data_IF_819848799584
#
_entry.id   IF_819848799584
#
_cell.length_a   1.000
_cell.length_b   1.000
_cell.length_c   1.000
_cell.angle_alpha   90.00
_cell.angle_beta   90.00
_cell.angle_gamma   90.00
#
_symmetry.space_group_name_H-M   'P 1'
#
loop_
_entity.id
_entity.type
_entity.pdbx_description
1 polymer ?
#
# COMPACT_ATOMS: atom_id res chain seq x y z
N UNK A 1 85.91 -26.95 -6.15
CA UNK A 1 84.43 -25.91 -6.01
C UNK A 1 84.14 -26.25 -6.96
N UNK A 2 82.90 -26.70 -6.82
CA UNK A 2 81.61 -26.31 -7.89
C UNK A 2 80.31 -26.80 -7.59
N UNK A 3 79.92 -26.06 -6.83
CA UNK A 3 78.22 -25.82 -6.66
C UNK A 3 78.01 -24.79 -8.04
N UNK A 4 77.10 -25.27 -8.23
CA UNK A 4 75.85 -24.11 -9.56
C UNK A 4 76.20 -24.81 -10.83
N UNK A 5 75.41 -25.60 -11.20
CA UNK A 5 74.11 -25.17 -11.06
C UNK A 5 72.56 -25.95 -11.63
N UNK A 6 71.64 -26.38 -10.51
CA UNK A 6 70.50 -27.18 -10.40
C UNK A 6 69.25 -26.40 -10.85
N UNK A 7 68.79 -27.31 -11.58
CA UNK A 7 67.11 -26.34 -11.79
C UNK A 7 66.26 -27.16 -11.22
N UNK A 8 65.21 -26.00 -10.40
CA UNK A 8 64.49 -26.69 -9.78
C UNK A 8 63.05 -26.35 -10.57
N UNK A 9 62.16 -26.92 -10.88
CA UNK A 9 60.85 -26.89 -11.66
C UNK A 9 60.26 -26.40 -10.33
N UNK A 10 59.61 -25.68 -10.00
CA UNK A 10 58.70 -25.06 -9.01
C UNK A 10 57.07 -24.46 -9.57
N UNK A 11 56.17 -25.89 -9.57
CA UNK A 11 55.11 -25.67 -9.71
C UNK A 11 54.24 -24.36 -9.44
N UNK A 12 54.06 -23.30 -9.80
CA UNK A 12 53.58 -22.61 -8.61
C UNK A 12 51.97 -22.48 -8.02
N UNK A 13 51.53 -22.64 -7.21
CA UNK A 13 50.32 -23.15 -6.46
C UNK A 13 49.34 -21.46 -6.49
N UNK A 14 48.34 -21.93 -7.50
CA UNK A 14 47.28 -21.27 -8.06
C UNK A 14 46.24 -21.30 -6.88
N UNK A 15 45.51 -20.35 -6.30
CA UNK A 15 44.62 -20.66 -5.39
C UNK A 15 43.39 -19.56 -5.86
N UNK A 16 42.36 -20.30 -6.33
CA UNK A 16 40.96 -19.56 -6.59
C UNK A 16 40.42 -19.49 -6.00
N UNK A 17 39.51 -18.60 -5.66
CA UNK A 17 37.93 -18.43 -4.62
C UNK A 17 37.21 -18.23 -5.65
N UNK A 18 35.99 -19.41 -5.69
CA UNK A 18 35.12 -20.00 -5.91
C UNK A 18 33.56 -19.00 -5.88
N UNK A 19 33.68 -18.75 -5.33
CA UNK A 19 32.15 -17.18 -4.92
C UNK A 19 32.87 -16.17 -5.54
N UNK A 20 34.31 -15.51 -5.15
CA UNK A 20 34.71 -14.34 -6.26
C UNK A 20 34.70 -14.43 -7.70
N UNK A 21 34.88 -15.68 -7.80
CA UNK A 21 35.12 -16.22 -9.56
C UNK A 21 33.40 -16.40 -10.08
N UNK A 22 32.65 -16.63 -9.59
CA UNK A 22 31.58 -16.53 -9.95
C UNK A 22 30.76 -15.60 -9.99
N UNK A 23 30.60 -14.40 -8.97
CA UNK A 23 30.29 -13.18 -8.99
C UNK A 23 31.00 -12.31 -10.14
N UNK A 24 32.46 -12.58 -10.56
CA UNK A 24 32.79 -11.58 -11.94
C UNK A 24 32.19 -12.39 -13.14
N UNK A 25 32.20 -14.00 -13.22
CA UNK A 25 32.08 -14.40 -14.50
C UNK A 25 30.55 -14.56 -14.40
N UNK A 26 29.59 -14.18 -13.47
CA UNK A 26 28.35 -14.02 -13.65
C UNK A 26 27.83 -12.56 -14.57
N UNK A 27 29.02 -11.57 -13.97
CA UNK A 27 28.60 -10.35 -14.85
C UNK A 27 28.67 -10.43 -16.22
N UNK A 28 29.79 -11.19 -16.62
CA UNK A 28 30.62 -11.13 -18.00
C UNK A 28 29.39 -12.22 -18.93
N UNK A 29 28.50 -13.36 -18.43
CA UNK A 29 28.03 -14.24 -19.20
C UNK A 29 27.02 -13.55 -20.21
N UNK A 30 26.71 -12.86 -20.26
CA UNK A 30 25.37 -11.64 -20.83
C UNK A 30 24.63 -12.86 -21.46
N UNK A 31 24.80 -12.84 -23.08
CA UNK A 31 23.47 -13.66 -23.67
C UNK A 31 23.79 -15.24 -23.94
N UNK A 32 25.06 -15.81 -23.06
CA UNK A 32 25.84 -17.32 -23.32
C UNK A 32 24.93 -17.54 -21.88
N UNK A 33 24.69 -16.99 -21.27
CA UNK A 33 23.80 -17.52 -19.94
C UNK A 33 22.14 -17.08 -20.32
N UNK A 34 21.60 -18.53 -20.22
CA UNK A 34 19.87 -19.00 -20.36
C UNK A 34 19.23 -18.80 -18.64
N UNK A 35 18.40 -17.96 -18.85
CA UNK A 35 17.92 -17.72 -17.49
C UNK A 35 17.27 -19.09 -17.01
N UNK A 36 16.91 -19.90 -16.32
CA UNK A 36 15.79 -20.85 -15.85
C UNK A 36 14.79 -20.58 -15.83
N UNK A 37 13.59 -21.11 -16.33
CA UNK A 37 12.44 -20.39 -16.15
C UNK A 37 11.76 -20.88 -14.93
N UNK A 38 11.27 -19.82 -13.97
CA UNK A 38 11.07 -20.33 -12.68
C UNK A 38 9.12 -21.03 -12.57
N UNK A 39 9.31 -21.90 -11.79
CA UNK A 39 8.05 -22.64 -11.67
C UNK A 39 7.25 -21.24 -11.05
N UNK A 40 5.84 -21.73 -11.31
CA UNK A 40 4.85 -20.90 -10.31
C UNK A 40 3.46 -21.20 -10.76
N UNK A 41 2.66 -20.65 -9.73
CA UNK A 41 0.65 -20.69 -10.23
C UNK A 41 0.11 -20.04 -9.91
N UNK A 42 -0.77 -19.76 -10.97
CA UNK A 42 -1.76 -18.42 -10.62
C UNK A 42 -3.08 -18.51 -11.32
N UNK A 43 -3.99 -17.71 -11.00
CA UNK A 43 -5.43 -17.76 -10.36
C UNK A 43 -5.82 -16.87 -11.84
N UNK A 44 -6.74 -17.51 -12.83
CA UNK A 44 -7.53 -16.74 -13.56
C UNK A 44 -8.94 -17.27 -13.16
N UNK A 45 -9.24 -16.07 -11.98
CA UNK A 45 -10.50 -15.92 -11.67
C UNK A 45 -10.33 -17.08 -10.62
N UNK A 46 -10.99 -18.25 -9.91
CA UNK A 46 -10.82 -19.58 -9.51
C UNK A 46 -10.11 -20.76 -10.04
N UNK A 47 -9.44 -20.43 -11.50
CA UNK A 47 -8.67 -21.36 -12.09
C UNK A 47 -7.12 -21.30 -11.79
N UNK A 48 -6.57 -22.45 -10.95
CA UNK A 48 -5.16 -22.32 -10.93
C UNK A 48 -4.80 -22.76 -12.46
N UNK A 49 -3.50 -22.10 -12.65
CA UNK A 49 -2.63 -22.64 -13.68
C UNK A 49 -0.77 -22.67 -13.46
N UNK A 50 -0.58 -23.48 -13.93
CA UNK A 50 0.52 -23.67 -13.79
C UNK A 50 1.92 -23.63 -14.74
N UNK A 51 2.86 -22.55 -14.31
CA UNK A 51 3.72 -22.73 -15.09
C UNK A 51 5.01 -23.67 -14.65
N UNK A 52 5.31 -24.54 -15.54
CA UNK A 52 6.52 -25.55 -15.36
C UNK A 52 7.76 -25.18 -14.96
N UNK A 53 8.52 -25.92 -14.39
CA UNK A 53 9.99 -24.88 -13.99
C UNK A 53 10.62 -25.77 -15.88
N UNK A 54 11.38 -24.90 -16.08
CA UNK A 54 12.44 -24.96 -16.97
C UNK A 54 14.06 -25.07 -17.48
N UNK A 55 14.87 -26.25 -17.33
CA UNK A 55 16.53 -25.69 -16.98
C UNK A 55 17.13 -24.48 -17.73
N UNK A 56 17.39 -23.75 -17.00
CA UNK A 56 18.67 -22.63 -17.71
C UNK A 56 19.96 -23.19 -17.71
N UNK A 57 21.02 -22.45 -18.35
CA UNK A 57 22.37 -22.39 -18.77
C UNK A 57 22.83 -21.50 -17.61
N UNK A 58 23.68 -22.15 -16.49
CA UNK A 58 24.60 -21.01 -15.89
C UNK A 58 26.13 -21.75 -15.58
N UNK A 59 26.74 -20.97 -14.38
CA UNK A 59 27.93 -21.71 -14.28
C UNK A 59 28.40 -22.16 -13.19
N UNK A 60 28.47 -23.38 -12.94
CA UNK A 60 28.66 -23.66 -11.71
C UNK A 60 30.52 -23.09 -11.18
N UNK A 61 30.32 -22.60 -10.24
CA UNK A 61 31.08 -21.95 -9.53
C UNK A 61 32.69 -22.74 -9.22
N UNK A 62 32.45 -23.97 -9.01
CA UNK A 62 33.70 -24.73 -8.73
C UNK A 62 34.05 -25.13 -10.07
N UNK A 63 33.20 -25.64 -11.14
CA UNK A 63 33.54 -26.43 -12.31
C UNK A 63 34.48 -24.92 -13.23
N UNK A 64 34.25 -24.05 -12.91
CA UNK A 64 34.85 -22.40 -13.13
C UNK A 64 36.39 -21.51 -12.74
N UNK A 65 36.27 -22.79 -11.48
CA UNK A 65 36.95 -22.28 -10.59
C UNK A 65 37.96 -23.07 -10.84
N UNK A 66 37.97 -24.48 -10.80
CA UNK A 66 38.61 -25.45 -11.68
C UNK A 66 39.47 -25.37 -12.86
N UNK A 67 38.61 -24.83 -13.72
CA UNK A 67 38.65 -24.48 -15.12
C UNK A 67 40.06 -23.42 -15.14
N UNK A 68 39.64 -21.77 -14.63
CA UNK A 68 40.57 -21.37 -13.98
C UNK A 68 41.97 -21.68 -13.32
N UNK A 69 41.90 -22.66 -12.75
CA UNK A 69 43.10 -22.75 -11.71
C UNK A 69 43.59 -23.73 -12.83
N UNK A 70 43.30 -24.75 -13.81
CA UNK A 70 44.08 -25.36 -14.86
C UNK A 70 44.81 -24.51 -15.81
N UNK A 71 43.83 -24.02 -16.40
CA UNK A 71 44.13 -22.51 -17.27
C UNK A 71 45.07 -21.26 -17.37
N UNK A 72 44.96 -21.02 -15.93
CA UNK A 72 45.49 -19.44 -15.42
C UNK A 72 46.98 -19.50 -15.64
N UNK A 73 47.45 -20.14 -15.66
CA UNK A 73 49.37 -20.00 -16.55
C UNK A 73 49.73 -20.16 -17.81
N UNK A 74 47.94 -20.38 -18.45
CA UNK A 74 48.29 -21.30 -19.79
C UNK A 74 48.54 -18.99 -20.64
N UNK A 75 48.92 -19.09 -21.96
CA UNK A 75 48.95 -18.21 -22.78
C UNK A 75 47.67 -18.01 -23.59
N UNK A 76 46.70 -19.15 -23.55
CA UNK A 76 45.22 -19.68 -24.24
C UNK A 76 44.49 -19.12 -23.44
N UNK A 77 43.14 -18.77 -24.16
CA UNK A 77 41.65 -18.62 -23.48
C UNK A 77 41.13 -20.07 -22.57
N UNK A 78 40.82 -19.67 -21.82
CA UNK A 78 40.03 -20.69 -20.84
C UNK A 78 38.74 -20.84 -20.83
N UNK A 79 38.57 -22.06 -21.42
CA UNK A 79 37.06 -22.32 -22.14
C UNK A 79 36.49 -22.68 -20.35
N UNK A 80 35.08 -21.90 -20.18
CA UNK A 80 34.62 -22.63 -18.68
C UNK A 80 33.31 -23.21 -18.94
N UNK A 81 32.92 -24.35 -19.00
CA UNK A 81 31.90 -25.11 -19.19
C UNK A 81 30.81 -24.46 -18.46
N UNK A 82 29.41 -23.81 -19.19
CA UNK A 82 28.24 -23.90 -18.71
C UNK A 82 27.65 -24.82 -18.19
N UNK A 83 26.90 -25.10 -16.80
CA UNK A 83 26.22 -26.55 -16.51
C UNK A 83 24.72 -25.88 -16.67
N UNK A 84 23.98 -27.20 -16.78
CA UNK A 84 22.08 -26.90 -16.59
C UNK A 84 22.14 -26.53 -15.31
N UNK A 85 21.01 -25.69 -15.55
CA UNK A 85 21.04 -25.36 -13.33
C UNK A 85 19.39 -25.17 -13.42
N UNK A 86 19.34 -26.08 -12.62
CA UNK A 86 17.57 -26.37 -12.30
C UNK A 86 16.84 -25.72 -11.64
N UNK A 87 15.84 -25.37 -11.53
CA UNK A 87 14.60 -24.55 -10.28
C UNK A 87 14.87 -25.48 -9.22
N UNK A 88 14.82 -25.30 -8.16
CA UNK A 88 14.49 -25.97 -6.86
C UNK A 88 13.20 -27.22 -6.60
N UNK A 89 12.17 -26.16 -6.87
CA UNK A 89 10.98 -27.11 -7.58
C UNK A 89 10.81 -27.80 -8.97
N UNK A 90 10.53 -29.08 -8.73
CA UNK A 90 10.18 -29.83 -9.94
C UNK A 90 8.74 -30.03 -10.50
N UNK A 91 8.86 -30.41 -11.47
CA UNK A 91 7.93 -30.36 -12.47
C UNK A 91 6.20 -30.99 -11.68
N UNK A 92 6.72 -32.25 -11.11
CA UNK A 92 5.90 -33.43 -9.93
C UNK A 92 5.64 -32.47 -8.65
N UNK A 93 6.22 -31.67 -8.35
CA UNK A 93 6.68 -30.87 -7.12
C UNK A 93 5.18 -29.51 -7.55
N UNK A 94 5.03 -29.09 -8.79
CA UNK A 94 4.21 -28.30 -8.84
C UNK A 94 2.73 -28.89 -8.94
N UNK A 95 2.76 -29.75 -9.92
CA UNK A 95 1.12 -31.04 -9.68
C UNK A 95 0.77 -31.19 -8.64
N UNK A 96 1.57 -31.72 -7.49
CA UNK A 96 1.60 -32.19 -6.08
C UNK A 96 0.56 -30.61 -5.65
N UNK A 97 1.47 -29.34 -5.87
CA UNK A 97 1.20 -27.99 -5.07
C UNK A 97 0.03 -27.82 -5.73
N UNK A 98 -0.31 -28.03 -7.02
CA UNK A 98 -2.29 -27.85 -7.45
C UNK A 98 -2.79 -28.85 -7.07
N UNK A 99 -2.56 -29.97 -6.78
CA UNK A 99 -3.84 -30.89 -6.48
C UNK A 99 -3.71 -30.57 -5.11
N UNK A 100 -2.92 -30.39 -3.97
CA UNK A 100 -3.00 -30.49 -2.58
C UNK A 100 -3.15 -29.35 -2.00
N UNK A 101 -3.10 -28.14 -2.52
CA UNK A 101 -3.01 -26.95 -2.12
C UNK A 101 -3.83 -25.91 -3.27
N UNK A 102 -3.65 -25.24 -4.03
CA UNK A 102 -3.88 -24.57 -5.35
C UNK A 102 -5.55 -24.86 -5.65
N UNK A 103 -6.02 -26.08 -6.11
CA UNK A 103 -7.27 -26.22 -6.14
C UNK A 103 -7.94 -26.08 -5.35
N UNK A 104 -7.55 -27.50 -4.14
CA UNK A 104 -8.74 -27.15 -2.94
C UNK A 104 -8.84 -25.73 -2.04
N UNK A 105 -7.96 -24.79 -2.28
CA UNK A 105 -7.65 -23.85 -1.73
C UNK A 105 -9.01 -22.62 -2.32
N UNK A 106 -9.26 -22.77 -3.37
CA UNK A 106 -10.53 -21.95 -4.09
C UNK A 106 -11.45 -22.71 -4.29
N UNK A 107 -11.97 -23.71 -3.91
CA UNK A 107 -12.84 -25.22 -3.95
C UNK A 107 -13.86 -24.27 -3.19
N UNK A 108 -14.02 -24.22 -1.84
CA UNK A 108 -15.00 -23.87 -1.28
C UNK A 108 -14.30 -22.40 -0.22
N UNK A 109 -15.66 -21.40 0.24
CA UNK A 109 -15.10 -20.36 0.79
C UNK A 109 -14.37 -20.73 2.35
N UNK A 110 -13.80 -20.03 2.72
CA UNK A 110 -12.95 -20.10 4.71
C UNK A 110 -14.43 -19.45 5.38
N UNK A 111 -14.57 -19.91 6.15
CA UNK A 111 -15.39 -18.87 7.91
C UNK A 111 -14.22 -18.35 8.73
N UNK A 112 -14.34 -17.00 8.64
CA UNK A 112 -13.88 -16.44 9.99
C UNK A 112 -14.70 -16.66 11.48
N UNK A 113 -14.47 -16.31 12.27
CA UNK A 113 -15.41 -16.32 13.38
C UNK A 113 -14.83 -15.40 14.63
N UNK A 114 -15.05 -14.33 14.37
CA UNK A 114 -14.37 -13.40 15.27
C UNK A 114 -15.97 -12.38 16.45
N UNK A 115 -15.34 -12.08 17.50
CA UNK A 115 -16.25 -11.68 18.79
C UNK A 115 -17.14 -10.82 17.87
N UNK A 116 -16.74 -10.36 17.29
CA UNK A 116 -17.90 -9.51 16.97
C UNK A 116 -19.32 -10.02 15.90
N UNK A 117 -18.70 -11.33 15.75
CA UNK A 117 -19.64 -12.31 13.97
C UNK A 117 -19.08 -12.83 13.10
N UNK A 118 -19.15 -13.29 12.26
CA UNK A 118 -18.84 -14.35 11.26
C UNK A 118 -18.82 -13.75 10.06
N UNK A 119 -17.22 -13.62 9.48
CA UNK A 119 -17.33 -13.03 8.50
C UNK A 119 -16.97 -14.15 7.18
N UNK A 120 -17.28 -14.17 5.87
CA UNK A 120 -16.79 -15.40 4.89
C UNK A 120 -15.97 -14.89 3.76
N UNK A 121 -14.58 -15.73 3.89
CA UNK A 121 -13.54 -14.90 3.16
C UNK A 121 -14.06 -16.24 1.58
N UNK A 122 -14.23 -15.65 0.37
CA UNK A 122 -14.40 -15.98 -0.79
C UNK A 122 -13.60 -16.88 -1.67
N UNK A 123 -13.57 -18.03 -2.28
CA UNK A 123 -12.45 -18.50 -3.45
C UNK A 123 -11.86 -16.90 -3.89
N UNK A 124 -12.65 -16.12 -4.03
CA UNK A 124 -12.05 -15.35 -5.45
C UNK A 124 -10.81 -14.01 -4.80
N UNK A 125 -11.45 -13.93 -3.48
CA UNK A 125 -10.64 -13.53 -2.01
C UNK A 125 -8.94 -14.15 -1.82
N UNK A 126 -9.11 -15.53 -1.72
CA UNK A 126 -8.26 -16.49 -1.89
C UNK A 126 -7.41 -16.45 -2.98
N UNK A 127 -7.61 -16.71 -4.44
CA UNK A 127 -7.74 -16.66 -5.47
C UNK A 127 -6.74 -15.19 -5.33
N UNK A 128 -6.89 -14.24 -5.16
CA UNK A 128 -6.14 -12.78 -5.01
C UNK A 128 -5.44 -12.75 -3.89
N UNK A 129 -4.80 -13.62 -3.62
CA UNK A 129 -4.09 -13.34 -2.21
C UNK A 129 -3.06 -14.24 -2.15
N UNK A 130 -3.64 -15.36 -2.15
CA UNK A 130 -2.71 -16.58 -2.36
C UNK A 130 -1.54 -16.43 -3.59
N UNK A 131 0.01 -16.41 -3.02
CA UNK A 131 0.79 -16.54 -3.37
C UNK A 131 1.40 -17.76 -3.69
N UNK A 132 1.89 -18.20 -5.06
CA UNK A 132 2.48 -19.66 -5.23
C UNK A 132 3.48 -19.18 -6.63
N UNK A 133 4.39 -18.02 -6.77
CA UNK A 133 5.72 -18.17 -7.28
C UNK A 133 7.05 -18.27 -6.41
N UNK A 134 7.33 -19.04 -7.54
CA UNK A 134 8.89 -19.47 -6.95
C UNK A 134 10.30 -17.95 -6.43
N UNK A 135 10.90 -18.44 -5.96
CA UNK A 135 12.10 -17.48 -5.14
C UNK A 135 13.03 -17.12 -6.28
N UNK A 136 14.34 -16.78 -5.81
CA UNK A 136 15.51 -16.70 -6.80
C UNK A 136 16.07 -18.17 -7.47
N UNK A 137 15.80 -18.96 -6.29
CA UNK A 137 16.10 -20.37 -6.42
C UNK A 137 15.44 -21.45 -6.81
N UNK A 138 14.50 -20.84 -7.03
CA UNK A 138 13.15 -21.87 -7.97
C UNK A 138 12.04 -22.33 -6.89
N UNK A 139 12.51 -22.14 -5.65
CA UNK A 139 11.30 -22.58 -4.78
C UNK A 139 10.52 -22.18 -4.35
N UNK A 140 9.08 -22.65 -4.53
CA UNK A 140 7.82 -22.21 -3.87
C UNK A 140 7.65 -22.17 -2.84
N UNK A 141 7.68 -20.98 -2.00
CA UNK A 141 7.26 -21.12 -0.29
C UNK A 141 5.64 -20.36 -0.86
N UNK A 142 4.69 -21.28 -0.49
CA UNK A 142 3.57 -20.84 0.09
C UNK A 142 3.14 -19.79 0.86
N UNK A 143 2.54 -18.41 0.65
CA UNK A 143 1.95 -17.47 1.58
C UNK A 143 0.77 -17.14 0.93
N UNK A 144 -0.17 -16.11 2.03
CA UNK A 144 -1.43 -15.18 1.67
C UNK A 144 -0.09 -14.05 1.74
N UNK A 145 -0.55 -13.01 0.81
CA UNK A 145 -0.19 -11.40 0.78
C UNK A 145 -1.16 -10.79 1.76
N UNK A 146 -0.99 -10.40 2.79
CA UNK A 146 -1.66 -9.77 3.41
C UNK A 146 -2.35 -8.32 2.68
N UNK A 147 -1.69 -7.49 1.89
CA UNK A 147 -2.16 -6.14 2.06
C UNK A 147 -3.47 -7.01 0.52
N UNK A 148 -3.22 -7.74 -0.07
CA UNK A 148 -4.17 -8.23 -1.12
C UNK A 148 -5.65 -8.71 -0.50
N UNK A 149 -5.11 -10.01 0.56
CA UNK A 149 -6.36 -10.22 1.21
C UNK A 149 -6.81 -8.79 2.18
N UNK A 150 -6.79 -8.10 2.82
CA UNK A 150 -7.03 -6.68 3.16
C UNK A 150 -8.05 -6.64 2.52
N UNK A 151 -7.77 -5.71 1.08
CA UNK A 151 -8.15 -5.21 -0.15
C UNK A 151 -9.30 -6.21 -0.92
N UNK A 152 -8.98 -7.63 -0.61
CA UNK A 152 -10.24 -8.75 -1.33
C UNK A 152 -11.53 -8.41 -0.08
N UNK A 153 -10.68 -8.28 1.61
CA UNK A 153 -11.78 -8.35 2.48
C UNK A 153 -12.14 -6.92 2.88
N UNK A 154 -12.13 -5.92 1.95
CA UNK A 154 -12.45 -4.63 2.93
C UNK A 154 -14.45 -4.40 3.34
N UNK A 155 -15.16 -5.08 2.21
CA UNK A 155 -16.64 -5.32 2.48
C UNK A 155 -16.82 -6.17 3.77
N UNK A 156 -16.46 -7.25 3.86
CA UNK A 156 -16.75 -8.19 4.49
C UNK A 156 -16.41 -7.58 6.05
N UNK A 157 -15.40 -7.42 5.78
CA UNK A 157 -14.08 -7.25 7.08
C UNK A 157 -15.10 -5.56 7.99
N UNK A 158 -16.08 -4.93 6.75
CA UNK A 158 -16.93 -3.46 7.60
C UNK A 158 -17.51 -4.05 8.52
N UNK A 159 -18.20 -5.59 8.62
CA UNK A 159 -19.12 -5.65 9.46
C UNK A 159 -18.90 -5.81 10.91
N UNK A 160 -17.60 -6.32 10.90
CA UNK A 160 -16.78 -6.56 12.04
C UNK A 160 -15.83 -6.00 12.45
N UNK A 161 -15.06 -5.08 11.64
CA UNK A 161 -14.35 -3.99 12.19
C UNK A 161 -14.98 -3.06 12.82
N UNK A 162 -14.72 -1.82 13.91
CA UNK A 162 -14.96 -0.88 13.63
C UNK A 162 -13.91 0.35 13.61
N UNK A 163 -14.19 1.31 12.47
CA UNK A 163 -12.73 2.42 12.27
C UNK A 163 -12.68 3.21 13.64
N UNK A 164 -11.33 3.56 13.39
CA UNK A 164 -10.79 4.32 14.21
C UNK A 164 -11.47 5.84 14.06
N UNK A 165 -11.69 6.65 15.01
CA UNK A 165 -11.94 7.87 15.04
C UNK A 165 -11.13 8.83 15.80
N UNK A 166 -11.07 9.77 14.79
CA UNK A 166 -10.32 10.90 15.31
C UNK A 166 -10.50 11.72 15.90
N UNK A 167 -9.67 11.97 16.91
CA UNK A 167 -9.88 13.78 17.89
C UNK A 167 -9.87 14.45 17.22
N UNK A 168 -11.00 15.42 17.22
CA UNK A 168 -11.16 17.09 16.81
C UNK A 168 -11.08 18.04 17.91
N UNK A 169 -11.34 19.19 17.70
CA UNK A 169 -11.52 20.03 18.05
C UNK A 169 -12.86 21.00 17.57
N UNK A 170 -13.93 21.10 18.50
CA UNK A 170 -15.14 21.65 18.29
C UNK A 170 -15.32 22.79 19.07
N UNK A 171 -16.07 24.22 18.21
CA UNK A 171 -16.13 25.25 19.74
C UNK A 171 -17.44 25.13 20.28
N UNK A 172 -17.80 24.79 21.27
CA UNK A 172 -18.63 24.95 22.34
C UNK A 172 -18.79 26.10 22.68
N UNK A 173 -19.89 27.00 22.54
CA UNK A 173 -19.97 28.66 22.94
C UNK A 173 -18.72 29.52 22.96
N UNK A 174 -18.34 29.05 21.78
CA UNK A 174 -17.25 30.16 21.38
C UNK A 174 -16.25 29.49 22.04
N UNK A 175 -15.44 28.43 22.86
CA UNK A 175 -14.36 28.12 22.92
C UNK A 175 -14.05 26.72 22.77
N UNK A 176 -12.82 26.51 22.11
CA UNK A 176 -12.18 25.47 21.77
C UNK A 176 -12.34 24.30 22.93
N UNK A 177 -12.73 22.92 22.46
CA UNK A 177 -13.24 22.39 23.13
C UNK A 177 -12.59 20.85 22.66
N UNK A 178 -11.75 20.07 23.22
CA UNK A 178 -10.95 18.88 22.59
C UNK A 178 -12.56 17.70 22.80
N UNK A 179 -12.61 17.17 21.00
CA UNK A 179 -13.18 15.78 21.43
C UNK A 179 -12.58 14.75 21.53
N UNK A 180 -12.47 14.23 22.16
CA UNK A 180 -12.22 12.78 22.37
C UNK A 180 -12.21 11.83 21.32
N UNK A 181 -11.09 11.31 20.55
CA UNK A 181 -10.88 10.00 19.49
C UNK A 181 -11.19 9.08 20.21
N UNK A 182 -11.63 8.06 19.27
CA UNK A 182 -11.73 6.74 19.95
C UNK A 182 -11.17 5.54 19.14
N UNK A 183 -10.45 4.66 19.72
CA UNK A 183 -9.60 3.53 19.34
C UNK A 183 -10.80 2.47 18.36
N UNK A 184 -10.22 2.08 16.92
CA UNK A 184 -10.74 1.45 16.03
C UNK A 184 -10.27 0.15 16.64
N UNK A 185 -11.18 -0.79 15.73
CA UNK A 185 -10.65 -2.11 16.25
C UNK A 185 -10.69 -3.19 14.64
N UNK A 186 -9.48 -3.32 14.26
CA UNK A 186 -9.32 -4.31 12.66
C UNK A 186 -8.84 -5.98 12.77
N UNK A 187 -9.47 -6.44 12.06
CA UNK A 187 -8.82 -7.88 12.73
C UNK A 187 -7.54 -7.86 11.89
N UNK A 188 -6.52 -8.59 12.39
CA UNK A 188 -5.40 -9.26 12.63
C UNK A 188 -4.49 -10.32 11.24
N UNK A 189 -4.93 -9.31 10.11
CA UNK A 189 -4.96 -10.00 8.78
C UNK A 189 -3.38 -10.58 8.55
N UNK A 190 -2.21 -10.11 9.21
CA UNK A 190 -1.09 -10.96 9.04
C UNK A 190 -1.37 -12.17 9.84
N UNK A 191 -2.33 -12.08 11.39
CA UNK A 191 -2.47 -13.60 12.09
C UNK A 191 -3.19 -14.60 10.62
N UNK A 192 -4.41 -14.11 10.51
CA UNK A 192 -5.37 -14.30 9.76
C UNK A 192 -4.42 -15.16 7.93
N UNK A 193 -3.39 -14.44 7.79
CA UNK A 193 -2.93 -14.69 6.45
C UNK A 193 -2.18 -16.34 6.90
N UNK A 194 -1.86 -16.26 7.89
CA UNK A 194 -1.20 -17.71 8.45
C UNK A 194 -1.64 -18.71 8.72
N UNK A 195 -3.13 -18.15 9.55
CA UNK A 195 -4.22 -19.27 10.13
C UNK A 195 -4.72 -19.82 8.71
N UNK A 196 -4.93 -18.93 7.64
CA UNK A 196 -5.34 -19.31 6.19
C UNK A 196 -4.90 -20.59 5.48
N UNK A 197 -3.74 -20.19 5.72
CA UNK A 197 -3.04 -21.17 4.88
C UNK A 197 -3.45 -22.47 5.48
N UNK A 198 -2.96 -23.07 6.68
CA UNK A 198 -2.90 -24.32 7.29
C UNK A 198 -4.41 -24.47 7.17
N UNK A 199 -5.99 -24.16 6.57
CA UNK A 199 -7.04 -24.49 6.25
C UNK A 199 -7.44 -24.94 5.33
N UNK A 200 -6.66 -23.59 3.82
CA UNK A 200 -6.80 -24.16 2.64
C UNK A 200 -6.78 -25.51 2.01
N UNK A 201 -5.84 -26.06 2.27
CA UNK A 201 -5.74 -27.40 2.16
C UNK A 201 -7.20 -28.36 1.98
N UNK A 202 -7.90 -28.17 3.34
CA UNK A 202 -8.80 -29.60 3.63
C UNK A 202 -10.02 -29.14 3.18
N UNK A 203 -10.34 -29.81 2.80
CA UNK A 203 -12.23 -30.42 2.15
C UNK A 203 -12.94 -29.59 2.71
N UNK A 204 -13.19 -30.00 4.36
CA UNK A 204 -14.52 -29.45 4.92
C UNK A 204 -13.65 -28.89 6.35
N UNK A 205 -14.19 -28.39 7.15
CA UNK A 205 -14.12 -27.89 8.58
C UNK A 205 -13.32 -26.55 7.98
N UNK A 206 -13.90 -25.65 7.25
CA UNK A 206 -12.74 -24.52 7.21
C UNK A 206 -13.10 -22.80 7.67
N UNK A 207 -12.44 -23.31 9.62
CA UNK A 207 -12.65 -22.16 10.10
C UNK A 207 -11.70 -21.49 10.66
N UNK A 208 -11.73 -20.71 10.64
CA UNK A 208 -10.57 -20.00 11.57
C UNK A 208 -10.79 -18.85 12.42
N UNK A 209 -9.78 -18.78 13.71
CA UNK A 209 -10.14 -17.31 14.16
C UNK A 209 -9.64 -16.09 13.75
N UNK A 210 -10.63 -15.03 13.61
CA UNK A 210 -10.10 -13.54 13.60
C UNK A 210 -9.81 -12.79 14.81
N UNK A 211 -8.91 -12.70 15.34
CA UNK A 211 -8.60 -12.01 16.40
C UNK A 211 -8.72 -10.23 15.68
N UNK A 212 -9.45 -9.71 16.74
CA UNK A 212 -9.52 -7.77 16.71
C UNK A 212 -8.42 -7.23 17.21
N UNK A 213 -7.76 -6.46 16.77
CA UNK A 213 -6.70 -5.69 17.58
C UNK A 213 -7.15 -3.83 17.35
N UNK A 214 -6.71 -3.23 18.50
CA UNK A 214 -6.93 -2.09 18.44
C UNK A 214 -6.09 -1.47 17.38
N UNK A 215 -6.60 -0.23 16.79
CA UNK A 215 -5.96 0.20 15.79
C UNK A 215 -5.84 1.80 16.33
N UNK A 216 -4.93 2.39 16.61
CA UNK A 216 -5.17 3.59 16.96
C UNK A 216 -5.72 5.02 16.17
N UNK A 217 -6.46 5.66 16.30
CA UNK A 217 -6.51 6.91 15.47
C UNK A 217 -5.45 8.03 14.57
N UNK A 218 -5.56 8.39 13.74
CA UNK A 218 -4.41 8.93 12.91
C UNK A 218 -4.34 10.40 13.78
N UNK A 219 -5.54 10.83 14.46
CA UNK A 219 -5.02 12.15 15.55
C UNK A 219 -5.75 11.93 17.14
N UNK A 220 -4.53 11.36 17.81
CA UNK A 220 -4.99 10.91 19.47
C UNK A 220 -5.63 12.28 20.29
N UNK A 221 -6.03 11.98 21.46
CA UNK A 221 -6.43 12.94 21.94
C UNK A 221 -5.67 13.97 22.57
N UNK A 222 -4.54 13.00 23.06
CA UNK A 222 -3.34 14.04 23.48
C UNK A 222 -2.66 14.90 22.51
N UNK A 223 -2.86 14.03 21.16
CA UNK A 223 -1.87 14.92 20.16
C UNK A 223 -2.78 16.17 19.75
N UNK A 224 -4.06 15.99 19.51
CA UNK A 224 -4.89 16.98 19.67
C UNK A 224 -5.06 18.33 20.88
N UNK A 225 -4.52 17.79 21.81
CA UNK A 225 -4.64 18.32 23.30
C UNK A 225 -3.07 19.34 23.95
N UNK A 226 -2.17 18.88 22.98
CA UNK A 226 -0.77 19.14 22.60
C UNK A 226 -0.55 20.20 21.99
N UNK A 227 -1.52 20.49 21.39
CA UNK A 227 -1.73 21.93 19.98
C UNK A 227 -1.98 22.85 20.45
N UNK A 228 -2.39 22.63 21.81
CA UNK A 228 -2.73 24.20 22.48
C UNK A 228 -3.58 25.27 22.03
N UNK A 229 -4.48 25.00 21.45
CA UNK A 229 -5.76 25.87 20.66
C UNK A 229 -6.49 26.36 21.84
N UNK A 230 -5.80 27.70 22.08
CA UNK A 230 -6.56 28.29 22.73
C UNK A 230 -7.68 28.91 22.86
N UNK A 231 -8.06 29.45 21.52
CA UNK A 231 -9.28 30.25 21.37
C UNK A 231 -9.18 30.74 20.18
N UNK A 232 -10.42 31.06 19.60
CA UNK A 232 -11.00 31.77 18.19
C UNK A 232 -10.31 32.59 17.91
N UNK A 233 -9.13 32.79 17.26
CA UNK A 233 -8.27 33.89 16.33
C UNK A 233 -9.25 34.90 15.63
N UNK A 234 -10.11 34.59 14.82
CA UNK A 234 -11.04 35.13 13.57
C UNK A 234 -11.99 34.31 13.43
N UNK A 235 -12.59 35.46 12.86
CA UNK A 235 -14.53 35.07 12.69
C UNK A 235 -14.71 35.81 11.50
N UNK A 236 -15.27 35.66 10.19
CA UNK A 236 -15.85 36.19 9.31
C UNK A 236 -17.05 35.45 8.49
N UNK A 237 -18.68 36.49 8.10
CA UNK A 237 -19.56 36.24 8.04
C UNK A 237 -19.88 36.56 6.55
N UNK A 238 -19.92 36.14 5.36
CA UNK A 238 -19.86 36.47 4.50
C UNK A 238 -21.84 36.34 3.78
N UNK A 239 -22.47 37.30 3.08
CA UNK A 239 -23.70 37.33 2.98
C UNK A 239 -23.90 36.79 1.63
N UNK A 240 -24.33 36.10 0.92
CA UNK A 240 -25.10 35.77 -0.90
C UNK A 240 -26.42 35.59 -1.02
N UNK A 241 -26.13 36.17 -2.22
CA UNK A 241 -27.42 36.02 -2.56
C UNK A 241 -27.91 34.77 -3.31
N UNK A 242 -29.76 34.18 -3.70
CA UNK A 242 -30.08 33.24 -4.29
C UNK A 242 -30.60 31.80 -3.25
N UNK A 243 -30.17 32.34 -2.11
CA UNK A 243 -30.73 31.02 -0.75
C UNK A 243 -30.51 29.63 -1.12
N UNK A 244 -30.47 28.83 -0.32
CA UNK A 244 -29.81 27.83 0.14
C UNK A 244 -30.61 26.77 -1.47
N UNK A 245 -31.49 27.16 -1.82
CA UNK A 245 -31.69 26.48 -3.29
C UNK A 245 -30.86 26.39 -4.39
N UNK A 246 -30.29 27.92 -4.67
CA UNK A 246 -29.60 28.17 -5.59
C UNK A 246 -28.62 26.93 -5.90
N UNK A 247 -27.77 27.12 -7.24
CA UNK A 247 -26.73 25.96 -6.94
C UNK A 247 -25.30 26.44 -6.49
N UNK A 248 -25.13 27.78 -6.96
CA UNK A 248 -24.23 28.27 -6.32
C UNK A 248 -24.04 28.18 -4.66
N UNK A 249 -24.95 28.05 -4.12
CA UNK A 249 -25.43 28.21 -2.99
C UNK A 249 -25.26 26.97 -1.98
N UNK A 250 -25.16 25.80 -2.75
CA UNK A 250 -25.38 24.96 -2.31
C UNK A 250 -23.52 24.27 -2.65
N UNK A 251 -23.05 24.58 -3.83
CA UNK A 251 -21.89 23.88 -3.81
C UNK A 251 -20.91 24.97 -2.87
N UNK A 252 -21.27 26.25 -2.47
CA UNK A 252 -20.88 27.42 -1.35
C UNK A 252 -20.79 26.11 0.42
N UNK A 253 -22.34 25.71 0.38
CA UNK A 253 -22.21 24.84 1.38
C UNK A 253 -21.49 23.72 1.08
N UNK A 254 -20.96 22.75 0.27
CA UNK A 254 -20.40 21.89 -0.26
C UNK A 254 -19.23 22.25 0.51
N UNK A 255 -18.61 22.89 -0.71
CA UNK A 255 -16.90 23.41 0.27
C UNK A 255 -16.53 23.61 1.62
N UNK A 256 -17.74 24.32 2.26
CA UNK A 256 -17.62 24.61 3.38
C UNK A 256 -17.70 23.53 4.30
N UNK A 257 -18.32 22.46 4.36
CA UNK A 257 -18.67 21.21 4.92
C UNK A 257 -16.79 20.64 4.85
N UNK A 258 -16.37 20.46 3.42
CA UNK A 258 -15.17 20.30 3.66
C UNK A 258 -14.08 20.98 4.27
N UNK A 259 -14.31 22.07 4.13
CA UNK A 259 -13.32 23.23 4.93
C UNK A 259 -13.33 22.43 6.49
N UNK A 260 -14.80 22.77 6.86
CA UNK A 260 -14.98 22.93 8.25
C UNK A 260 -14.10 21.69 9.13
N UNK A 261 -13.25 22.13 9.95
CA UNK A 261 -12.48 21.50 10.89
C UNK A 261 -11.02 20.76 10.65
N UNK A 262 -10.86 21.59 8.99
CA UNK A 262 -8.96 21.28 9.14
C UNK A 262 -8.32 21.86 9.87
N UNK A 263 -7.10 20.85 9.93
CA UNK A 263 -6.21 21.19 11.37
C UNK A 263 -5.07 21.83 10.43
N UNK A 264 -4.66 23.02 10.82
CA UNK A 264 -3.04 23.73 10.66
C UNK A 264 -2.27 23.40 12.02
N UNK A 265 -1.55 22.56 11.55
CA UNK A 265 -0.40 22.17 12.49
C UNK A 265 0.83 23.91 12.32
N UNK A 266 1.45 24.06 13.46
CA UNK A 266 2.42 24.90 13.53
C UNK A 266 3.35 24.68 12.33
N UNK A 267 3.44 26.30 11.60
CA UNK A 267 4.11 26.28 10.70
C UNK A 267 3.97 26.04 9.19
N UNK A 268 2.53 25.38 8.53
CA UNK A 268 2.03 24.97 8.06
C UNK A 268 1.50 25.95 7.37
N UNK A 269 0.73 26.02 5.97
CA UNK A 269 -0.16 27.25 5.22
C UNK A 269 -1.32 25.91 4.55
N UNK A 270 -2.66 27.09 5.32
CA UNK A 270 -3.90 26.41 4.57
C UNK A 270 -3.95 27.13 3.44
N UNK A 271 -4.64 26.14 2.29
CA UNK A 271 -4.91 26.66 0.90
C UNK A 271 -6.40 25.77 0.60
N UNK A 272 -7.51 26.44 0.87
CA UNK A 272 -8.95 26.00 0.32
C UNK A 272 -9.14 25.06 -0.92
N UNK A 273 -8.53 25.54 -1.72
CA UNK A 273 -8.00 24.43 -3.16
C UNK A 273 -7.25 23.50 -3.42
N UNK A 274 -6.27 23.95 -2.14
CA UNK A 274 -5.21 22.60 -1.81
C UNK A 274 -6.27 21.49 -1.19
N UNK A 275 -6.76 21.94 -0.24
CA UNK A 275 -7.68 21.01 0.62
C UNK A 275 -9.16 20.20 -0.41
N UNK A 276 -10.01 20.99 -0.82
CA UNK A 276 -10.83 20.84 -1.50
C UNK A 276 -10.31 19.84 -2.44
N UNK A 277 -9.42 20.08 -3.72
CA UNK A 277 -9.18 19.49 -4.80
C UNK A 277 -9.87 20.31 -6.11
N UNK A 278 -9.72 18.89 -6.83
CA UNK A 278 -10.88 19.83 -8.03
C UNK A 278 -12.21 19.29 -8.04
N UNK A 279 -13.49 20.24 -8.49
CA UNK A 279 -14.29 20.26 -8.09
C UNK A 279 -14.91 19.47 -9.22
N UNK A 280 -15.81 18.62 -8.97
CA UNK A 280 -16.55 17.81 -10.14
C UNK A 280 -17.79 17.26 -9.65
N UNK A 281 -18.94 17.05 -10.51
CA UNK A 281 -19.73 16.91 -10.30
C UNK A 281 -20.03 15.55 -9.67
N UNK A 282 -19.44 14.66 -9.67
CA UNK A 282 -19.16 13.31 -9.08
C UNK A 282 -19.01 13.82 -7.95
N UNK A 283 -18.70 14.96 -7.01
CA UNK A 283 -18.55 15.43 -6.23
C UNK A 283 -19.87 16.10 -5.46
N UNK A 284 -20.48 16.29 -6.07
CA UNK A 284 -22.03 16.45 -5.60
C UNK A 284 -22.16 18.45 -6.13
N UNK A 285 -21.04 18.72 -6.47
CA UNK A 285 -21.37 20.55 -7.68
C UNK A 285 -22.39 20.23 -8.44
N UNK A 286 -22.77 21.55 -8.68
CA UNK A 286 -23.79 22.10 -9.44
C UNK A 286 -23.06 23.34 -10.24
N UNK A 287 -24.00 23.07 -11.82
CA UNK A 287 -23.71 24.60 -12.51
C UNK A 287 -23.93 25.68 -11.76
N UNK A 288 -23.17 26.74 -12.01
CA UNK A 288 -23.08 27.72 -11.89
C UNK A 288 -22.24 28.94 -12.24
N UNK A 289 -22.72 30.26 -11.88
CA UNK A 289 -22.66 31.48 -13.20
C UNK A 289 -20.57 31.32 -12.05
N UNK A 290 -19.83 30.94 -13.02
CA UNK A 290 -18.11 31.17 -12.83
C UNK A 290 -17.47 32.47 -13.70
N UNK A 291 -16.71 32.42 -13.30
CA UNK A 291 -15.72 33.59 -14.11
C UNK A 291 -14.53 33.18 -14.39
N UNK A 292 -14.68 32.83 -16.06
CA UNK A 292 -13.48 32.55 -16.92
C UNK A 292 -12.62 33.48 -17.54
N UNK A 293 -11.76 33.98 -17.71
CA UNK A 293 -11.45 35.26 -18.72
C UNK A 293 -12.13 36.60 -18.70
N UNK A 294 -12.80 36.75 -17.62
CA UNK A 294 -13.46 38.11 -17.48
C UNK A 294 -15.40 37.63 -18.09
N UNK A 295 -15.67 36.39 -18.56
CA UNK A 295 -16.73 36.15 -18.64
C UNK A 295 -17.38 35.24 -17.39
N UNK A 296 -18.96 35.28 -17.55
CA UNK A 296 -19.55 34.10 -17.01
C UNK A 296 -19.80 33.52 -17.73
N UNK A 297 -19.25 32.00 -17.61
CA UNK A 297 -19.75 31.09 -18.18
C UNK A 297 -20.62 29.69 -17.16
N UNK A 298 -21.45 28.98 -17.40
CA UNK A 298 -22.18 28.00 -16.82
C UNK A 298 -21.36 26.73 -16.24
N UNK A 299 -20.60 26.40 -14.72
CA UNK A 299 -19.73 25.35 -14.64
C UNK A 299 -19.70 24.97 -12.96
N UNK A 300 -18.88 24.28 -12.74
CA UNK A 300 -18.99 23.49 -10.88
C UNK A 300 -17.88 24.53 -10.58
N UNK A 301 -18.85 25.36 -9.72
CA UNK A 301 -17.69 26.93 -9.51
C UNK A 301 -18.53 26.74 -8.17
N UNK A 302 -17.78 26.76 -6.91
CA UNK A 302 -17.72 27.61 -5.63
C UNK A 302 -16.33 28.81 -5.94
N UNK A 303 -16.72 29.84 -5.93
CA UNK A 303 -15.79 30.73 -5.93
C UNK A 303 -14.56 31.08 -6.55
N UNK A 304 -14.81 31.40 -8.25
CA UNK A 304 -13.51 32.14 -8.59
C UNK A 304 -13.88 33.54 -7.92
N UNK A 305 -12.93 33.81 -7.12
CA UNK A 305 -12.36 35.06 -7.41
C UNK A 305 -10.83 34.81 -6.93
N UNK A 306 -9.78 35.11 -6.98
CA UNK A 306 -8.13 35.40 -7.16
C UNK A 306 -8.30 36.48 -5.77
N UNK A 307 -8.46 35.55 -4.07
CA UNK A 307 -8.11 35.98 -3.35
C UNK A 307 -7.43 34.40 -2.11
N UNK A 308 -6.02 34.50 -2.53
CA UNK A 308 -5.72 32.87 -2.19
C UNK A 308 -6.45 32.99 -0.29
N UNK A 309 -6.86 32.25 0.48
CA UNK A 309 -6.68 32.34 1.77
C UNK A 309 -5.97 31.28 2.14
N UNK A 310 -4.08 32.04 2.14
CA UNK A 310 -3.05 31.23 2.71
C UNK A 310 -3.42 31.90 4.28
N UNK A 311 -3.64 30.86 4.94
CA UNK A 311 -3.72 31.05 6.52
C UNK A 311 -1.98 30.62 6.70
N UNK A 312 -1.01 31.29 7.26
CA UNK A 312 0.54 30.47 7.58
C UNK A 312 0.39 30.69 8.92
N UNK A 313 0.33 30.08 9.72
CA UNK A 313 0.76 29.70 10.91
C UNK A 313 2.53 29.98 11.44
N UNK A 314 2.67 30.95 12.32
CA UNK A 314 4.33 30.67 12.44
C UNK A 314 4.77 29.60 13.56
N UNK A 315 6.28 28.85 13.15
CA UNK A 315 6.46 27.89 13.95
C UNK A 315 6.20 27.69 15.20
N UNK A 316 5.95 29.02 15.88
CA UNK A 316 6.23 29.64 17.47
C UNK A 316 4.34 29.52 17.35
N UNK A 317 3.85 29.61 17.01
CA UNK A 317 2.40 29.48 16.93
C UNK A 317 1.51 28.73 17.57
N UNK A 318 0.62 28.27 18.54
CA UNK A 318 -0.51 27.43 18.75
C UNK A 318 -1.23 26.94 17.00
N UNK A 319 -1.41 25.25 16.72
CA UNK A 319 -1.93 24.77 15.91
C UNK A 319 -3.43 25.96 15.52
N UNK A 320 -3.70 25.73 14.66
CA UNK A 320 -5.03 26.69 14.19
C UNK A 320 -6.14 25.45 13.47
N UNK A 321 -7.76 25.49 13.70
CA UNK A 321 -8.64 24.71 13.23
C UNK A 321 -9.57 25.73 12.54
N UNK A 322 -10.15 25.71 11.22
CA UNK A 322 -11.05 26.34 10.61
C UNK A 322 -12.38 25.93 11.44
N UNK A 323 -12.99 26.35 10.91
CA UNK A 323 -14.66 26.34 11.31
C UNK A 323 -15.51 27.58 10.43
N UNK A 324 -16.14 26.38 9.96
CA UNK A 324 -17.55 27.03 8.92
C UNK A 324 -18.85 26.76 9.73
N UNK A 325 -19.63 27.44 8.72
CA UNK A 325 -20.90 27.17 9.65
C UNK A 325 -22.02 28.51 8.26
N UNK A 326 -22.92 27.82 7.45
CA UNK A 326 -23.53 28.26 6.47
C UNK A 326 -24.99 28.05 7.25
N UNK A 327 -25.36 28.99 7.84
CA UNK A 327 -27.03 29.77 8.78
C UNK A 327 -27.73 30.39 8.14
N UNK A 328 -28.84 30.42 7.65
CA UNK A 328 -29.84 31.50 6.89
C UNK A 328 -30.68 31.64 8.21
N UNK A 329 -30.43 33.65 8.68
CA UNK A 329 -31.75 34.18 8.70
C UNK A 329 -32.63 34.34 8.45
N UNK A 330 -33.63 33.71 9.28
CA UNK A 330 -35.10 34.37 8.21
C UNK A 330 -35.36 35.24 9.10
N UNK A 331 -35.21 36.33 8.08
CA UNK A 331 -35.95 37.79 8.93
C UNK A 331 -37.63 37.49 8.89
N UNK A 332 -38.06 37.34 10.14
CA UNK A 332 -39.31 37.81 10.00
C UNK A 332 -39.89 39.25 10.27
N UNK A 333 -41.17 39.59 9.54
CA UNK A 333 -41.28 40.80 8.76
C UNK A 333 -41.60 41.61 10.59
N UNK A 334 -40.97 42.63 11.08
CA UNK A 334 -41.18 42.87 12.33
C UNK A 334 -42.00 44.58 11.70
N UNK A 335 -43.25 44.81 12.27
CA UNK A 335 -43.84 45.74 11.98
C UNK A 335 -43.39 47.06 12.10
N UNK A 336 -43.85 47.82 11.51
CA UNK A 336 -43.42 49.50 11.38
C UNK A 336 -44.34 49.89 12.50
N UNK A 337 -43.69 50.25 13.77
CA UNK A 337 -44.51 51.53 13.90
C UNK A 337 -43.22 52.48 14.58
#
# INVERSE_FOLDING_TARGET
MSLLFGSRTVEPVVTVDPAKVDEVLRKSLGKDAQAMKLPSITFTGTTPKATYPQPGKGLDADKAAQALREGWLGIHPVAVPLVEVHPATTKEEVDKLVADLATPAVASPVTVTTDRGTVTVPPAAIAKSLVLTADKTGKINPRVDEKKLRAALATPLAKVEVPAKDATVALKGGKPTVVAGADGQQVDTAALSTDLLGVLPKADGRTVTGTLTKVAPKTTTETVAKLGIKERVSTFTTKFPGGLSSPRSQNIVLVSKEADGALVLPGQTFSLNTHTGERSYDQGYKDAPTIVDGKLVPGPAAASRSSRPRCSTPSTTPACRTSSTSRTRTTSPGTRR
#
